data_IF_625042958692
#
_entry.id   IF_625042958692
#
_cell.length_a   1.000
_cell.length_b   1.000
_cell.length_c   1.000
_cell.angle_alpha   90.00
_cell.angle_beta   90.00
_cell.angle_gamma   90.00
#
_symmetry.space_group_name_H-M   'P 1'
#
loop_
_entity.id
_entity.type
_entity.pdbx_description
1 polymer ?
#
# COMPACT_ATOMS: atom_id res chain seq x y z
N UNK A 1 -19.89 45.48 -40.97
CA UNK A 1 -19.95 44.26 -41.67
C UNK A 1 -18.27 43.25 -40.85
N UNK A 2 -18.24 42.31 -40.76
CA UNK A 2 -17.76 42.20 -39.69
C UNK A 2 -16.94 41.54 -38.99
N UNK A 3 -16.40 41.44 -37.70
CA UNK A 3 -15.61 40.16 -37.41
C UNK A 3 -14.28 40.22 -36.92
N UNK A 4 -14.04 39.89 -35.59
CA UNK A 4 -13.32 39.17 -35.19
C UNK A 4 -13.13 39.18 -34.04
N UNK A 5 -14.27 37.92 -32.97
CA UNK A 5 -14.31 37.26 -31.78
C UNK A 5 -13.54 36.36 -32.07
N UNK A 6 -12.45 36.42 -32.11
CA UNK A 6 -11.59 34.47 -31.89
C UNK A 6 -10.71 34.56 -30.90
N UNK A 7 -11.03 33.25 -30.13
CA UNK A 7 -9.98 33.22 -29.17
C UNK A 7 -9.86 33.68 -27.72
N UNK A 8 -10.60 33.87 -26.63
CA UNK A 8 -10.29 33.21 -25.68
C UNK A 8 -11.13 31.99 -24.53
N UNK A 9 -10.93 31.14 -24.91
CA UNK A 9 -11.27 29.76 -25.12
C UNK A 9 -10.23 28.77 -24.16
N UNK A 10 -8.99 29.38 -23.73
CA UNK A 10 -8.24 28.90 -22.70
C UNK A 10 -8.83 28.53 -21.32
N UNK A 11 -9.40 27.45 -21.67
CA UNK A 11 -11.17 27.11 -20.41
C UNK A 11 -10.10 26.27 -19.64
N UNK A 12 -10.81 26.62 -18.19
CA UNK A 12 -10.34 26.00 -16.91
C UNK A 12 -9.12 24.31 -17.23
N UNK A 13 -9.50 23.65 -17.87
CA UNK A 13 -8.58 22.43 -18.00
C UNK A 13 -7.17 22.46 -19.10
N UNK A 14 -6.33 23.89 -19.34
CA UNK A 14 -5.42 24.27 -19.70
C UNK A 14 -4.77 24.60 -18.56
N UNK A 15 -5.45 25.75 -17.73
CA UNK A 15 -4.93 26.13 -16.34
C UNK A 15 -4.46 24.72 -15.30
N UNK A 16 -5.25 23.86 -15.48
CA UNK A 16 -5.15 22.62 -14.67
C UNK A 16 -4.09 21.60 -15.42
N UNK A 17 -3.90 21.79 -16.21
CA UNK A 17 -2.79 20.89 -16.99
C UNK A 17 -1.64 21.52 -16.64
N UNK A 18 -1.39 22.07 -16.47
CA UNK A 18 -0.18 23.80 -16.26
C UNK A 18 0.34 23.59 -14.46
N UNK A 19 -0.87 23.37 -14.23
CA UNK A 19 -0.83 23.35 -12.34
C UNK A 19 -0.54 21.85 -12.60
N UNK A 20 -0.62 20.71 -12.68
CA UNK A 20 -0.66 18.89 -12.64
C UNK A 20 1.21 19.26 -13.05
N UNK A 21 1.24 19.73 -13.64
CA UNK A 21 3.15 19.81 -14.31
C UNK A 21 3.68 20.64 -13.21
N UNK A 22 3.19 22.14 -12.82
CA UNK A 22 4.03 22.83 -12.29
C UNK A 22 4.17 22.03 -10.43
N UNK A 23 3.22 21.21 -9.80
CA UNK A 23 3.69 21.12 -8.97
C UNK A 23 3.73 19.04 -9.02
N UNK A 24 4.44 19.42 -9.89
CA UNK A 24 5.07 17.92 -10.07
C UNK A 24 3.78 16.35 -9.68
N UNK A 25 2.73 16.53 -9.53
CA UNK A 25 1.84 16.14 -9.27
C UNK A 25 1.33 14.46 -10.27
N UNK A 26 2.16 14.57 -11.40
CA UNK A 26 2.53 13.73 -12.40
C UNK A 26 3.52 12.58 -12.09
N UNK A 27 4.12 12.68 -11.29
CA UNK A 27 5.34 12.26 -11.12
C UNK A 27 4.88 10.87 -9.42
N UNK A 28 3.73 11.93 -8.44
CA UNK A 28 3.61 10.85 -7.37
C UNK A 28 2.40 10.40 -7.96
N UNK A 29 1.29 11.11 -8.79
CA UNK A 29 0.41 9.67 -9.31
C UNK A 29 1.08 8.65 -10.07
N UNK A 30 2.02 8.55 -10.55
CA UNK A 30 2.63 7.26 -11.28
C UNK A 30 3.41 6.67 -10.07
N UNK A 31 4.03 7.22 -9.25
CA UNK A 31 4.69 6.71 -7.92
C UNK A 31 3.72 5.91 -7.42
N UNK A 32 2.61 6.52 -7.06
CA UNK A 32 1.02 5.99 -6.50
C UNK A 32 0.72 4.49 -6.95
N UNK A 33 0.47 4.73 -8.21
CA UNK A 33 0.00 3.65 -8.98
C UNK A 33 0.88 2.51 -9.20
N UNK A 34 2.24 2.65 -9.20
CA UNK A 34 3.39 1.84 -9.22
C UNK A 34 3.92 1.68 -8.00
N UNK A 35 3.64 1.78 -6.70
CA UNK A 35 3.68 2.07 -5.65
C UNK A 35 2.65 0.74 -4.89
N UNK A 36 1.26 1.33 -5.60
CA UNK A 36 0.38 0.14 -5.43
C UNK A 36 0.35 -1.14 -5.65
N UNK A 37 0.45 -0.95 -7.06
CA UNK A 37 0.60 -2.30 -7.97
C UNK A 37 1.93 -3.39 -7.14
N UNK A 38 2.78 -2.93 -6.92
CA UNK A 38 4.02 -3.46 -6.16
C UNK A 38 3.33 -4.16 -5.07
N UNK A 39 3.09 -3.00 -4.07
CA UNK A 39 2.58 -3.55 -3.06
C UNK A 39 1.71 -4.73 -2.72
N UNK A 40 0.74 -4.88 -4.14
CA UNK A 40 -0.56 -5.86 -4.28
C UNK A 40 0.16 -6.79 -4.17
N UNK A 41 1.15 -7.10 -5.29
CA UNK A 41 2.11 -8.19 -5.53
C UNK A 41 2.82 -8.50 -4.55
N UNK A 42 3.23 -8.37 -3.65
CA UNK A 42 3.90 -8.94 -2.74
C UNK A 42 3.11 -9.41 -1.63
N UNK A 43 2.04 -8.40 -1.21
CA UNK A 43 0.76 -9.21 -0.58
C UNK A 43 0.43 -10.47 -1.07
N UNK A 44 0.38 -10.94 -2.42
CA UNK A 44 0.05 -11.77 -2.59
C UNK A 44 1.03 -13.04 -2.76
N UNK A 45 2.58 -12.71 -2.90
CA UNK A 45 3.28 -13.58 -2.86
C UNK A 45 3.61 -14.05 -1.32
N UNK A 46 3.13 -12.79 0.05
CA UNK A 46 3.45 -13.14 1.16
C UNK A 46 1.89 -13.87 1.85
N UNK A 47 0.92 -13.83 0.94
CA UNK A 47 -0.53 -14.63 1.08
C UNK A 47 -0.47 -16.44 0.28
N UNK A 48 0.46 -16.35 -0.33
CA UNK A 48 0.74 -17.57 -1.24
C UNK A 48 1.91 -18.67 -0.78
N UNK A 49 2.74 -17.67 -0.13
CA UNK A 49 3.99 -18.76 0.37
C UNK A 49 4.27 -18.50 2.04
N UNK A 50 4.19 -17.33 2.68
CA UNK A 50 4.28 -16.53 4.21
C UNK A 50 3.12 -17.20 4.93
N UNK A 51 1.77 -16.86 4.44
CA UNK A 51 0.52 -17.33 5.39
C UNK A 51 0.46 -19.01 5.57
N UNK A 52 0.70 -19.75 4.43
CA UNK A 52 0.12 -21.22 5.19
C UNK A 52 1.42 -21.73 5.93
N UNK A 53 2.74 -21.10 5.91
CA UNK A 53 3.50 -21.77 7.15
C UNK A 53 3.24 -21.12 7.89
N UNK A 54 2.89 -19.64 8.01
CA UNK A 54 2.37 -19.18 9.33
C UNK A 54 1.22 -19.94 10.34
N UNK A 55 0.13 -20.48 9.55
CA UNK A 55 -0.63 -21.86 9.19
C UNK A 55 -0.32 -22.84 10.06
N UNK A 56 1.02 -22.73 9.92
CA UNK A 56 1.39 -24.54 10.00
C UNK A 56 1.85 -24.34 11.54
N UNK A 57 1.89 -23.41 11.78
CA UNK A 57 3.11 -22.80 12.74
C UNK A 57 2.01 -22.17 14.12
N UNK A 58 1.11 -21.47 13.84
CA UNK A 58 0.44 -20.77 14.67
C UNK A 58 -1.29 -21.70 14.40
N UNK A 59 -1.43 -22.27 14.10
CA UNK A 59 -2.43 -23.10 13.82
C UNK A 59 -3.54 -22.54 12.64
N UNK A 60 -4.99 -22.40 12.30
CA UNK A 60 -5.55 -21.89 11.59
C UNK A 60 -5.72 -20.45 11.95
N UNK A 61 -5.18 -19.99 10.50
CA UNK A 61 -5.54 -18.18 10.80
C UNK A 61 -6.38 -17.68 11.07
N UNK A 62 -7.90 -18.76 10.60
CA UNK A 62 -9.43 -18.07 10.55
C UNK A 62 -9.75 -18.73 12.17
N UNK A 63 -9.23 -19.37 13.42
CA UNK A 63 -9.02 -19.69 14.46
C UNK A 63 -8.41 -18.29 15.03
N UNK A 64 -7.50 -17.74 14.55
CA UNK A 64 -6.80 -16.52 15.27
C UNK A 64 -7.62 -15.06 14.99
N UNK A 65 -8.31 -15.10 13.62
CA UNK A 65 -9.17 -13.91 13.14
C UNK A 65 -10.39 -14.26 14.10
N UNK A 66 -11.13 -15.44 14.35
CA UNK A 66 -12.22 -15.30 15.07
C UNK A 66 -11.75 -15.54 16.79
N UNK A 67 -10.83 -15.10 17.10
CA UNK A 67 -10.58 -14.61 18.10
C UNK A 67 -11.26 -13.43 18.72
N UNK A 68 -11.99 -13.59 19.37
CA UNK A 68 -12.61 -12.14 19.93
C UNK A 68 -12.92 -12.19 21.92
N UNK A 69 -12.48 -10.90 22.20
CA UNK A 69 -13.09 -10.94 23.01
C UNK A 69 -14.07 -10.03 23.72
N UNK A 70 -15.58 -10.40 24.31
CA UNK A 70 -16.69 -9.76 24.76
C UNK A 70 -16.49 -9.14 25.85
N UNK A 71 -16.64 -7.84 26.25
CA UNK A 71 -16.35 -7.42 27.38
C UNK A 71 -18.57 -7.43 27.50
N UNK A 72 -19.00 -7.71 28.57
CA UNK A 72 -20.48 -7.10 29.08
C UNK A 72 -20.46 -6.21 30.33
N UNK A 73 -20.68 -4.55 29.95
CA UNK A 73 -21.16 -3.73 31.46
C UNK A 73 -22.37 -3.58 31.38
N UNK A 74 -23.15 -3.47 32.49
CA UNK A 74 -24.63 -3.65 32.17
C UNK A 74 -25.36 -4.10 31.13
N UNK A 75 -26.28 -3.55 30.51
CA UNK A 75 -26.41 -4.14 29.36
C UNK A 75 -26.29 -3.94 27.86
N UNK A 76 -24.81 -3.54 27.88
CA UNK A 76 -24.08 -3.24 26.70
C UNK A 76 -22.64 -4.48 26.58
N UNK A 77 -23.12 -5.02 25.20
CA UNK A 77 -21.87 -5.94 24.95
C UNK A 77 -21.13 -5.34 23.98
N UNK A 78 -19.91 -4.74 24.23
CA UNK A 78 -18.99 -4.87 23.20
C UNK A 78 -17.91 -5.69 23.03
N UNK A 79 -17.92 -6.28 21.35
CA UNK A 79 -17.00 -7.49 20.59
C UNK A 79 -15.93 -7.02 20.42
N UNK A 80 -14.50 -6.95 20.75
CA UNK A 80 -13.74 -6.62 20.74
C UNK A 80 -12.63 -7.90 19.66
N UNK A 81 -12.63 -7.95 18.03
CA UNK A 81 -11.77 -8.56 17.50
C UNK A 81 -10.32 -8.79 17.52
N UNK A 82 -10.01 -8.83 18.84
CA UNK A 82 -8.17 -8.87 18.93
C UNK A 82 -7.40 -9.95 17.63
N UNK A 83 -8.33 -10.80 17.76
CA UNK A 83 -7.58 -12.23 16.31
C UNK A 83 -6.92 -11.43 15.35
N UNK A 84 -8.45 -10.43 14.76
CA UNK A 84 -8.45 -10.03 13.39
C UNK A 84 -6.68 -8.90 13.21
N UNK A 85 -7.06 -7.92 14.51
CA UNK A 85 -5.40 -7.06 14.45
C UNK A 85 -4.32 -7.77 14.35
N UNK A 86 -4.47 -8.94 15.16
CA UNK A 86 -2.89 -9.72 15.66
C UNK A 86 -2.59 -10.47 14.38
N UNK A 87 -3.25 -11.16 13.33
CA UNK A 87 -3.40 -11.23 12.08
C UNK A 87 -2.72 -10.31 11.32
N UNK A 88 -3.62 -9.25 11.19
CA UNK A 88 -3.38 -7.85 10.21
C UNK A 88 -1.59 -7.85 10.44
N UNK A 89 -1.27 -7.41 11.35
CA UNK A 89 -0.17 -6.92 12.28
C UNK A 89 1.05 -7.98 11.95
N UNK A 90 0.99 -9.47 11.86
CA UNK A 90 1.52 -10.94 11.44
C UNK A 90 2.19 -10.53 10.15
N UNK A 91 0.65 -10.41 9.15
CA UNK A 91 0.91 -9.73 7.33
C UNK A 91 2.06 -8.85 7.60
N UNK A 92 1.21 -7.78 8.20
CA UNK A 92 2.01 -6.48 8.04
C UNK A 92 4.20 -6.84 8.05
N UNK A 93 3.78 -7.16 8.89
CA UNK A 93 5.80 -7.94 9.24
C UNK A 93 6.11 -9.05 8.73
N UNK A 94 5.60 -10.02 7.77
CA UNK A 94 5.97 -11.08 6.60
C UNK A 94 5.88 -10.18 5.28
N UNK A 95 5.21 -9.17 4.90
CA UNK A 95 5.47 -8.06 3.61
C UNK A 95 6.40 -7.25 4.01
N UNK A 96 6.80 -6.57 4.88
CA UNK A 96 8.15 -5.92 5.31
C UNK A 96 9.41 -6.27 5.11
N UNK A 97 9.03 -7.92 5.71
CA UNK A 97 10.22 -8.83 5.61
C UNK A 97 11.17 -9.15 4.38
N UNK A 98 9.69 -9.66 3.64
CA UNK A 98 9.96 -9.90 2.13
C UNK A 98 10.42 -8.96 1.11
N UNK A 99 10.04 -7.70 1.66
CA UNK A 99 10.48 -6.27 0.87
C UNK A 99 12.16 -6.35 0.87
N UNK A 100 12.05 -6.39 2.22
CA UNK A 100 13.53 -6.44 2.66
C UNK A 100 14.48 -7.24 2.15
N UNK A 101 13.89 -8.52 2.02
CA UNK A 101 14.45 -10.10 1.17
C UNK A 101 14.84 -9.60 -0.14
N UNK A 102 14.10 -8.85 -0.80
CA UNK A 102 13.67 -8.65 -2.84
C UNK A 102 14.96 -7.72 -2.64
N UNK A 103 14.62 -6.28 -1.74
CA UNK A 103 15.91 -5.52 -2.22
C UNK A 103 17.36 -6.14 -1.89
N UNK A 104 17.53 -6.81 -0.60
CA UNK A 104 19.11 -6.99 -0.34
C UNK A 104 19.44 -8.06 -1.20
N UNK A 105 18.25 -9.32 -2.07
CA UNK A 105 18.74 -9.95 -2.62
C UNK A 105 19.02 -9.23 -3.76
N UNK A 106 18.26 -8.69 -4.47
CA UNK A 106 18.71 -7.85 -5.49
C UNK A 106 20.11 -6.67 -5.63
N UNK A 107 20.50 -6.87 -4.33
CA UNK A 107 22.07 -6.00 -3.76
C UNK A 107 21.76 -4.35 -4.69
N UNK A 108 20.39 -3.95 -4.03
CA UNK A 108 20.34 -2.54 -4.93
C UNK A 108 20.98 -1.78 -3.62
N UNK A 109 20.79 -1.92 -2.05
CA UNK A 109 21.73 -1.57 -1.35
C UNK A 109 23.30 -1.74 -1.43
N UNK A 110 23.88 -2.11 -2.69
CA UNK A 110 25.36 -2.13 -2.98
C UNK A 110 25.23 -1.30 -4.20
N UNK A 111 24.67 -1.01 -5.33
CA UNK A 111 24.74 -0.16 -6.12
C UNK A 111 24.36 1.34 -6.30
N UNK A 112 23.71 1.30 -4.77
CA UNK A 112 23.93 3.05 -4.18
C UNK A 112 25.46 3.41 -4.10
N UNK A 113 26.35 2.14 -4.03
CA UNK A 113 28.33 2.83 -3.74
C UNK A 113 28.86 3.22 -4.39
N UNK A 114 28.67 3.72 -5.18
CA UNK A 114 29.19 4.31 -6.73
C UNK A 114 29.08 5.57 -7.01
N UNK A 115 29.49 6.87 -6.23
CA UNK A 115 29.36 7.76 -6.50
C UNK A 115 30.59 8.56 -5.68
N UNK A 116 31.35 8.12 -5.32
CA UNK A 116 32.37 8.70 -4.44
C UNK A 116 33.44 8.34 -4.32
N UNK A 117 34.08 8.37 -5.70
CA UNK A 117 35.68 9.01 -6.25
C UNK A 117 35.69 9.45 -7.10
#
# INVERSE_FOLDING_TARGET
MPAKSVANAKGHSAGFMNFIREQGVVGLAVGLAIGTAAGDTVKQLVGAFIDPLVQLIVGSQAGLKAAEFTLKVGDREGVFAWGAFVSSLITLLAVAFVVYAIVHLMKLDKLDKSKDK
#
